data_IF_707022121871
#
_entry.id   IF_707022121871
#
_cell.length_a   1.000
_cell.length_b   1.000
_cell.length_c   1.000
_cell.angle_alpha   90.00
_cell.angle_beta   90.00
_cell.angle_gamma   90.00
#
_symmetry.space_group_name_H-M   'P 1'
#
loop_
_entity.id
_entity.type
_entity.pdbx_description
1 polymer ?
#
# COMPACT_ATOMS: atom_id res chain seq x y z
N UNK A 1 87.68 -43.51 -0.13
CA UNK A 1 87.73 -44.11 -2.01
C UNK A 1 86.83 -44.76 -2.04
N UNK A 2 86.21 -44.33 -3.25
CA UNK A 2 86.62 -43.85 -4.91
C UNK A 2 85.78 -43.42 -5.37
N UNK A 3 86.01 -42.12 -6.19
CA UNK A 3 84.85 -41.24 -6.96
C UNK A 3 84.82 -42.17 -8.10
N UNK A 4 83.51 -41.63 -8.37
CA UNK A 4 83.23 -42.02 -10.15
C UNK A 4 82.04 -40.64 -10.34
N UNK A 5 82.62 -40.08 -11.23
CA UNK A 5 81.75 -38.64 -11.70
C UNK A 5 80.97 -39.74 -13.57
N UNK A 6 79.63 -39.42 -13.54
CA UNK A 6 79.21 -39.56 -15.08
C UNK A 6 78.14 -38.41 -15.03
N UNK A 7 78.33 -37.29 -15.97
CA UNK A 7 77.44 -36.91 -16.74
C UNK A 7 76.92 -37.30 -17.76
N UNK A 8 75.78 -37.69 -18.35
CA UNK A 8 75.64 -37.67 -19.85
C UNK A 8 74.30 -36.57 -20.39
N UNK A 9 74.34 -35.59 -21.01
CA UNK A 9 73.04 -35.07 -22.31
C UNK A 9 71.87 -35.16 -22.06
N UNK A 10 71.69 -34.40 -22.08
CA UNK A 10 70.37 -33.05 -22.20
C UNK A 10 70.02 -33.66 -24.01
N UNK A 11 68.13 -34.14 -22.93
CA UNK A 11 67.34 -34.21 -24.05
C UNK A 11 66.47 -33.38 -23.80
N UNK A 12 66.53 -32.34 -24.69
CA UNK A 12 65.31 -31.58 -25.46
C UNK A 12 64.10 -32.28 -25.76
N UNK A 13 63.05 -32.40 -24.54
CA UNK A 13 61.79 -32.69 -24.83
C UNK A 13 60.73 -31.60 -25.24
N UNK A 14 60.13 -30.80 -26.24
CA UNK A 14 58.93 -29.94 -26.36
C UNK A 14 58.21 -30.65 -25.27
N UNK A 15 57.92 -29.76 -23.97
CA UNK A 15 56.61 -30.30 -23.41
C UNK A 15 55.78 -28.86 -24.27
N UNK A 16 54.49 -29.80 -24.82
CA UNK A 16 53.16 -29.07 -24.94
C UNK A 16 52.59 -28.95 -23.62
N UNK A 17 52.47 -27.36 -23.60
CA UNK A 17 51.87 -26.67 -22.46
C UNK A 17 50.52 -27.22 -22.93
N UNK A 18 49.81 -27.79 -22.68
CA UNK A 18 48.50 -28.10 -22.82
C UNK A 18 48.07 -27.17 -21.45
N UNK A 19 47.65 -26.03 -22.00
CA UNK A 19 47.04 -25.01 -20.49
C UNK A 19 45.45 -25.74 -19.93
N UNK A 20 45.22 -26.72 -19.15
CA UNK A 20 43.81 -26.91 -18.98
C UNK A 20 43.41 -25.63 -18.43
N UNK A 21 42.18 -25.34 -18.74
CA UNK A 21 41.13 -24.10 -17.59
C UNK A 21 40.35 -25.18 -17.12
N UNK A 22 40.90 -25.18 -15.92
CA UNK A 22 40.14 -25.91 -15.07
C UNK A 22 38.86 -24.43 -14.52
N UNK A 23 37.55 -24.33 -15.05
CA UNK A 23 36.71 -23.63 -14.80
C UNK A 23 35.67 -24.53 -13.68
N UNK A 24 36.58 -23.79 -12.62
CA UNK A 24 35.76 -23.90 -11.09
C UNK A 24 34.68 -23.18 -11.02
N UNK A 25 33.21 -23.92 -12.10
CA UNK A 25 32.03 -23.13 -11.01
C UNK A 25 31.71 -23.40 -10.42
N UNK A 26 32.29 -22.14 -9.21
CA UNK A 26 31.67 -22.02 -7.68
C UNK A 26 30.42 -21.85 -8.17
N UNK A 27 29.43 -22.84 -8.00
CA UNK A 27 28.02 -22.66 -7.70
C UNK A 27 28.53 -22.23 -6.33
N UNK A 28 28.29 -20.65 -5.81
CA UNK A 28 27.83 -20.12 -4.48
C UNK A 28 26.08 -20.62 -4.06
N UNK A 29 25.80 -22.08 -3.77
CA UNK A 29 24.60 -22.12 -3.56
C UNK A 29 24.09 -20.97 -2.28
N UNK A 30 23.64 -19.79 -2.59
CA UNK A 30 22.81 -19.15 -1.58
C UNK A 30 22.45 -19.69 -0.85
N UNK A 31 21.99 -20.47 0.15
CA UNK A 31 21.52 -20.90 1.29
C UNK A 31 21.12 -19.48 2.01
N UNK A 32 19.63 -19.17 1.32
CA UNK A 32 18.69 -18.23 1.86
C UNK A 32 18.29 -18.96 3.00
N UNK A 33 18.68 -18.51 4.08
CA UNK A 33 18.26 -19.14 5.63
C UNK A 33 16.73 -18.31 5.44
N UNK A 34 15.96 -18.93 5.09
CA UNK A 34 14.55 -18.70 4.87
C UNK A 34 14.17 -17.91 6.68
N UNK A 35 13.87 -16.95 6.59
CA UNK A 35 13.31 -16.16 8.00
C UNK A 35 12.30 -16.81 8.57
N UNK A 36 12.06 -17.38 9.08
CA UNK A 36 10.79 -18.10 9.53
C UNK A 36 9.93 -16.95 9.94
N UNK A 37 8.96 -16.68 8.58
CA UNK A 37 8.08 -15.64 8.33
C UNK A 37 6.56 -16.05 9.59
N UNK A 38 6.50 -15.32 10.15
CA UNK A 38 5.25 -15.71 10.72
C UNK A 38 3.55 -16.23 10.05
N UNK A 39 3.41 -17.14 10.49
CA UNK A 39 2.04 -17.46 9.67
C UNK A 39 1.13 -16.24 10.00
N UNK A 40 0.93 -15.78 8.58
CA UNK A 40 0.08 -15.05 8.40
C UNK A 40 -1.18 -15.46 8.67
N UNK A 41 -2.18 -15.02 9.24
CA UNK A 41 -3.56 -15.24 9.20
C UNK A 41 -4.17 -14.70 7.86
N UNK A 42 -5.28 -15.64 7.35
CA UNK A 42 -6.17 -14.92 6.19
C UNK A 42 -6.71 -13.84 6.33
N UNK A 43 -6.57 -12.75 5.18
CA UNK A 43 -7.50 -11.73 5.47
C UNK A 43 -8.65 -11.90 5.71
N UNK A 44 -9.70 -10.95 6.18
CA UNK A 44 -10.86 -10.94 6.75
C UNK A 44 -11.59 -10.06 5.61
N UNK A 45 -12.55 -10.91 4.84
CA UNK A 45 -13.16 -11.07 3.93
C UNK A 45 -14.38 -9.30 4.38
N UNK A 46 -14.42 -8.73 3.62
CA UNK A 46 -15.29 -7.21 4.30
C UNK A 46 -16.53 -7.51 2.91
N UNK A 47 -16.98 -8.40 2.13
CA UNK A 47 -17.55 -8.35 1.40
C UNK A 47 -18.07 -6.87 0.51
N UNK A 48 -19.60 -6.51 0.54
CA UNK A 48 -19.73 -5.36 0.10
C UNK A 48 -19.46 -4.14 0.83
N UNK A 49 -19.90 -4.28 2.63
CA UNK A 49 -18.76 -3.51 3.22
C UNK A 49 -17.71 -3.05 2.95
N UNK A 50 -16.35 -3.34 2.19
CA UNK A 50 -15.34 -3.60 1.85
C UNK A 50 -15.40 -1.69 0.87
N UNK A 51 -16.47 -1.54 0.67
CA UNK A 51 -16.88 -0.31 -0.41
C UNK A 51 -16.95 0.82 0.36
N UNK A 52 -17.39 0.82 1.55
CA UNK A 52 -17.67 1.43 2.47
C UNK A 52 -16.12 2.13 3.40
N UNK A 53 -16.16 3.47 3.36
CA UNK A 53 -15.63 4.08 4.22
C UNK A 53 -16.12 4.07 5.41
N UNK A 54 -17.16 4.62 5.34
CA UNK A 54 -17.66 4.70 6.90
C UNK A 54 -19.18 4.39 6.69
N UNK A 55 -20.38 3.46 7.17
CA UNK A 55 -21.06 2.36 7.34
C UNK A 55 -21.19 2.63 9.20
N UNK A 56 -22.84 2.87 9.30
CA UNK A 56 -23.19 3.00 10.27
C UNK A 56 -24.77 2.09 10.29
N UNK A 57 -24.84 2.01 11.86
CA UNK A 57 -26.71 1.41 12.10
C UNK A 57 -27.67 2.15 12.01
N UNK A 58 -27.42 3.22 12.99
CA UNK A 58 -28.04 4.11 13.69
C UNK A 58 -27.92 5.58 13.23
N UNK A 59 -27.24 6.06 12.55
CA UNK A 59 -26.65 7.52 11.69
C UNK A 59 -24.90 7.34 11.50
N UNK A 60 -25.20 8.81 10.94
CA UNK A 60 -23.80 9.30 10.95
C UNK A 60 -23.86 10.96 10.97
N UNK A 61 -23.05 10.92 12.09
CA UNK A 61 -23.02 12.60 12.47
C UNK A 61 -21.90 13.61 12.02
N UNK A 62 -21.37 14.57 11.98
CA UNK A 62 -20.39 15.47 11.07
C UNK A 62 -20.47 16.51 11.78
N UNK A 63 -19.34 16.71 12.26
CA UNK A 63 -19.11 18.49 13.00
C UNK A 63 -18.15 18.85 12.39
N UNK A 64 -18.58 20.21 11.52
CA UNK A 64 -16.79 20.52 10.89
C UNK A 64 -16.82 19.90 9.40
N UNK A 65 -15.53 20.72 8.69
CA UNK A 65 -15.64 19.96 7.94
C UNK A 65 -14.43 19.05 7.55
N UNK A 66 -14.99 17.76 7.23
CA UNK A 66 -14.74 16.56 7.20
C UNK A 66 -14.28 16.34 5.63
N UNK A 67 -13.29 15.38 5.09
CA UNK A 67 -13.15 14.65 3.99
C UNK A 67 -13.02 13.21 3.93
N UNK A 68 -14.10 12.49 3.03
CA UNK A 68 -14.18 11.02 3.17
C UNK A 68 -13.91 10.92 1.63
N UNK A 69 -12.95 9.60 1.75
CA UNK A 69 -12.71 9.05 0.28
C UNK A 69 -13.26 7.38 0.60
N UNK A 70 -14.33 7.15 -0.28
CA UNK A 70 -14.79 6.00 -0.29
C UNK A 70 -16.37 5.86 -0.12
N UNK A 71 -17.34 5.13 0.43
CA UNK A 71 -18.54 5.48 0.09
C UNK A 71 -19.35 5.37 1.95
N UNK A 72 -20.35 5.80 1.66
CA UNK A 72 -20.88 6.39 3.17
C UNK A 72 -22.58 5.45 3.23
N UNK A 73 -22.92 5.48 4.54
CA UNK A 73 -24.24 4.81 4.72
C UNK A 73 -24.67 4.55 5.70
N UNK A 74 -26.08 4.67 5.97
CA UNK A 74 -26.28 4.12 7.40
C UNK A 74 -27.45 3.21 7.05
N UNK A 75 -27.83 2.10 7.63
CA UNK A 75 -28.87 1.37 7.68
C UNK A 75 -28.59 0.11 8.92
N UNK A 76 -30.45 -0.02 9.34
CA UNK A 76 -31.57 0.23 9.04
C UNK A 76 -32.17 1.87 9.23
N UNK A 77 -31.11 2.76 10.22
CA UNK A 77 -31.78 3.69 10.54
C UNK A 77 -30.99 4.97 9.25
N UNK A 78 -31.57 5.32 8.35
CA UNK A 78 -31.22 6.17 7.28
C UNK A 78 -31.01 8.02 7.97
N UNK A 79 -30.11 8.05 8.78
CA UNK A 79 -29.94 9.42 9.28
C UNK A 79 -27.87 10.12 9.16
N UNK A 80 -28.58 11.28 8.40
CA UNK A 80 -27.11 12.29 8.44
C UNK A 80 -27.39 13.13 8.99
N UNK A 81 -26.34 14.14 9.88
CA UNK A 81 -26.40 14.92 10.37
C UNK A 81 -24.82 15.64 9.76
N UNK A 82 -25.33 17.25 9.22
CA UNK A 82 -23.59 17.40 9.22
C UNK A 82 -23.17 17.42 7.89
N UNK A 83 -23.66 16.74 6.58
CA UNK A 83 -23.80 16.38 5.17
C UNK A 83 -24.16 17.05 4.44
N UNK A 84 -23.81 18.61 5.30
CA UNK A 84 -24.47 19.52 3.87
C UNK A 84 -23.24 19.69 2.89
N UNK A 85 -23.94 20.03 1.63
CA UNK A 85 -22.63 20.70 0.00
C UNK A 85 -21.80 21.67 1.02
N UNK A 86 -20.72 21.45 0.91
CA UNK A 86 -19.47 22.45 1.15
C UNK A 86 -19.49 23.90 0.71
N UNK A 87 -19.51 24.91 1.02
CA UNK A 87 -19.21 25.01 2.07
C UNK A 87 -19.54 25.36 3.28
N UNK A 88 -20.68 24.59 3.69
CA UNK A 88 -21.04 24.78 4.85
C UNK A 88 -20.29 24.70 5.90
N UNK A 89 -20.69 25.28 7.13
CA UNK A 89 -19.67 25.02 8.26
C UNK A 89 -19.69 23.29 9.20
N UNK A 90 -20.55 22.79 8.95
CA UNK A 90 -20.63 21.30 8.77
C UNK A 90 -20.85 20.55 7.23
N UNK A 91 -19.54 20.05 6.97
CA UNK A 91 -19.79 19.28 5.39
C UNK A 91 -18.92 18.27 5.39
N UNK A 92 -19.06 17.59 4.78
CA UNK A 92 -18.18 16.44 4.44
C UNK A 92 -17.99 16.50 2.44
N UNK A 93 -16.88 16.40 1.98
CA UNK A 93 -15.90 16.24 1.10
C UNK A 93 -15.93 14.76 0.49
N UNK A 94 -17.24 14.13 0.05
CA UNK A 94 -17.21 12.84 -0.27
C UNK A 94 -16.53 12.68 -1.47
N UNK A 95 -15.66 11.83 -1.96
CA UNK A 95 -15.29 11.21 -3.41
C UNK A 95 -15.78 9.66 -3.78
N UNK A 96 -16.53 9.00 -2.78
CA UNK A 96 -17.80 7.99 -3.09
C UNK A 96 -19.07 8.42 -3.20
N UNK A 97 -19.98 7.53 -2.91
CA UNK A 97 -21.22 7.26 -3.11
C UNK A 97 -21.69 7.68 -1.71
N UNK A 98 -23.05 8.81 -1.62
CA UNK A 98 -23.56 8.55 -0.16
C UNK A 98 -25.02 7.62 -0.43
N UNK A 99 -24.91 6.18 0.39
CA UNK A 99 -25.96 5.46 -0.26
C UNK A 99 -27.40 6.07 0.89
N UNK A 100 -27.43 7.33 2.14
CA UNK A 100 -28.70 8.05 2.35
C UNK A 100 -28.83 8.69 1.76
N UNK A 101 -28.87 9.48 1.04
CA UNK A 101 -29.08 10.40 -0.39
C UNK A 101 -28.88 10.11 -1.69
N UNK A 102 -30.40 10.27 -2.55
CA UNK A 102 -31.40 10.56 -2.04
C UNK A 102 -32.50 9.42 -1.69
N UNK A 103 -32.04 8.41 -1.70
CA UNK A 103 -32.98 6.59 -1.50
C UNK A 103 -32.65 6.24 -0.12
N UNK A 104 -33.30 6.13 0.90
CA UNK A 104 -33.56 5.63 2.31
C UNK A 104 -33.25 4.14 2.25
N UNK A 105 -33.78 4.13 1.32
CA UNK A 105 -33.74 2.02 1.27
C UNK A 105 -32.85 1.50 0.49
N UNK A 106 -32.11 1.99 -0.04
CA UNK A 106 -30.97 1.72 -1.18
C UNK A 106 -30.28 0.23 -0.29
N UNK A 107 -30.79 -0.61 -1.21
CA UNK A 107 -30.17 -2.14 -0.96
C UNK A 107 -28.73 -2.63 -0.34
N UNK A 108 -28.00 -1.32 -1.11
CA UNK A 108 -26.65 -1.54 -0.98
C UNK A 108 -25.88 -1.42 0.42
N UNK A 109 -26.45 -0.43 1.30
CA UNK A 109 -25.76 -0.22 2.49
C UNK A 109 -27.06 -1.55 3.47
N UNK A 110 -27.94 -1.64 3.01
CA UNK A 110 -29.03 -2.81 3.86
C UNK A 110 -27.86 -4.54 3.69
N UNK A 111 -27.18 -3.96 2.13
CA UNK A 111 -26.34 -5.73 2.15
C UNK A 111 -24.76 -5.70 2.87
N UNK A 112 -24.41 -4.11 2.92
CA UNK A 112 -23.01 -3.72 3.33
C UNK A 112 -23.49 -4.33 4.80
N UNK A 113 -24.46 -3.80 5.48
CA UNK A 113 -24.68 -4.06 6.83
C UNK A 113 -24.38 -5.59 7.26
N UNK A 114 -25.32 -6.54 6.03
CA UNK A 114 -25.08 -8.29 6.16
C UNK A 114 -24.05 -8.69 6.50
N UNK A 115 -23.01 -7.82 5.30
CA UNK A 115 -21.62 -8.25 5.03
C UNK A 115 -20.54 -7.89 6.25
N UNK A 116 -20.73 -7.09 6.91
CA UNK A 116 -20.31 -6.31 7.66
C UNK A 116 -20.51 -7.51 9.29
N UNK A 117 -21.58 -7.95 9.66
CA UNK A 117 -21.56 -9.47 10.81
C UNK A 117 -21.28 -10.11 10.24
N UNK A 118 -20.75 -10.78 8.78
CA UNK A 118 -20.29 -11.66 8.39
C UNK A 118 -18.85 -11.56 8.65
N UNK A 119 -18.23 -10.70 8.46
CA UNK A 119 -16.87 -9.60 8.84
C UNK A 119 -16.34 -9.92 9.81
N UNK A 120 -17.48 -9.42 10.85
CA UNK A 120 -16.84 -9.25 12.30
C UNK A 120 -17.20 -11.07 12.56
N UNK A 121 -17.88 -11.70 12.54
CA UNK A 121 -17.81 -12.77 13.02
C UNK A 121 -16.54 -13.40 12.74
N UNK A 122 -16.12 -13.39 11.49
CA UNK A 122 -14.61 -13.80 11.30
C UNK A 122 -13.77 -13.60 11.73
N UNK A 123 -13.54 -11.87 11.86
CA UNK A 123 -12.75 -11.57 12.88
C UNK A 123 -12.37 -12.00 14.49
N UNK A 124 -13.77 -12.30 14.78
CA UNK A 124 -14.48 -12.42 16.34
C UNK A 124 -13.83 -13.63 16.55
N UNK A 125 -13.95 -14.83 15.25
CA UNK A 125 -13.65 -16.41 15.38
C UNK A 125 -12.10 -16.61 14.96
N UNK A 126 -11.41 -15.85 15.01
CA UNK A 126 -10.13 -16.04 14.89
C UNK A 126 -9.35 -16.46 16.00
N UNK A 127 -8.45 -17.49 15.95
CA UNK A 127 -7.66 -17.84 17.41
C UNK A 127 -6.84 -16.66 17.66
N UNK A 128 -6.64 -16.13 18.87
CA UNK A 128 -5.24 -15.45 19.29
C UNK A 128 -4.21 -16.40 19.30
N UNK A 129 -3.12 -15.38 18.40
CA UNK A 129 -1.62 -15.96 18.65
C UNK A 129 -1.13 -15.25 20.36
N UNK A 130 -1.36 -14.48 20.06
CA UNK A 130 -0.85 -13.18 21.24
C UNK A 130 -2.08 -12.52 22.28
N UNK A 131 -1.74 -12.47 23.31
CA UNK A 131 -2.63 -11.40 24.27
C UNK A 131 -1.56 -10.07 24.57
N UNK A 132 -2.18 -9.54 24.57
CA UNK A 132 -1.53 -7.76 25.00
C UNK A 132 -2.44 -7.26 26.47
N UNK A 133 -1.55 -6.18 27.19
CA UNK A 133 -2.23 -5.57 27.76
C UNK A 133 -2.03 -4.12 27.35
N UNK A 134 -1.30 -3.43 26.35
CA UNK A 134 -0.65 -2.47 26.06
C UNK A 134 -0.55 -2.25 24.28
N UNK A 135 -0.68 -1.43 24.04
CA UNK A 135 -0.51 -1.09 22.41
C UNK A 135 0.65 -0.37 21.64
N UNK A 136 0.52 0.98 22.66
CA UNK A 136 1.77 2.38 22.92
C UNK A 136 3.23 1.18 22.75
N UNK A 137 3.98 1.71 21.94
CA UNK A 137 5.60 1.17 21.79
C UNK A 137 5.52 0.01 21.61
N UNK A 138 4.20 -0.74 21.29
CA UNK A 138 4.58 -2.10 20.58
C UNK A 138 5.49 -1.90 19.07
N UNK A 139 6.05 -2.87 18.71
CA UNK A 139 6.30 -3.58 17.41
C UNK A 139 5.60 -5.28 17.26
N UNK A 140 4.41 -4.82 16.21
CA UNK A 140 3.73 -6.12 16.39
C UNK A 140 3.71 -6.63 14.50
N UNK A 141 4.40 -7.94 14.66
CA UNK A 141 4.24 -8.66 13.18
C UNK A 141 2.49 -9.17 12.81
N UNK A 142 2.60 -9.68 11.64
CA UNK A 142 1.43 -10.43 11.13
C UNK A 142 0.58 -11.44 12.24
N UNK A 143 -0.55 -11.38 12.51
CA UNK A 143 -1.24 -12.30 14.16
C UNK A 143 -2.56 -11.83 14.14
N UNK A 144 -3.19 -12.71 14.92
CA UNK A 144 -4.07 -12.15 15.78
C UNK A 144 -3.95 -11.95 17.37
N UNK A 145 -4.26 -10.72 17.46
CA UNK A 145 -4.11 -10.13 19.11
C UNK A 145 -5.68 -9.74 19.91
N UNK A 146 -5.37 -10.26 21.04
CA UNK A 146 -6.48 -10.48 22.00
C UNK A 146 -5.85 -9.27 22.86
N UNK A 147 -7.09 -8.85 23.27
CA UNK A 147 -6.77 -8.11 24.73
C UNK A 147 -6.47 -8.90 26.07
N UNK A 148 -5.66 -8.39 26.72
CA UNK A 148 -5.48 -8.93 28.24
C UNK A 148 -6.91 -8.79 29.12
N UNK A 149 -7.36 -7.54 29.09
CA UNK A 149 -8.57 -7.34 30.19
C UNK A 149 -9.87 -6.97 29.23
N UNK A 150 -9.67 -6.97 28.02
CA UNK A 150 -10.84 -7.02 27.06
C UNK A 150 -11.12 -5.56 26.51
N UNK A 151 -10.23 -4.97 26.16
CA UNK A 151 -9.98 -3.51 25.82
C UNK A 151 -8.67 -2.86 25.10
N UNK A 152 -8.88 -2.66 24.11
CA UNK A 152 -7.36 -1.91 23.97
C UNK A 152 -7.26 -0.54 24.02
N UNK A 153 -5.96 -0.01 24.64
CA UNK A 153 -5.86 1.52 25.18
C UNK A 153 -4.44 1.29 24.09
N UNK A 154 -4.47 2.83 23.11
CA UNK A 154 -3.11 3.44 22.94
C UNK A 154 -3.16 4.85 22.80
N UNK A 155 -2.13 4.96 23.86
CA UNK A 155 -1.78 6.47 23.72
C UNK A 155 -0.24 7.36 23.51
N UNK A 156 0.34 6.51 22.32
CA UNK A 156 1.19 6.55 21.74
C UNK A 156 1.38 5.60 20.48
N UNK A 157 2.64 5.34 19.69
CA UNK A 157 2.48 4.80 18.53
C UNK A 157 2.66 3.25 18.65
N UNK A 158 1.81 2.83 17.33
CA UNK A 158 1.78 0.95 17.24
C UNK A 158 2.43 0.91 16.07
N UNK A 159 3.45 0.29 16.15
CA UNK A 159 4.01 -0.04 14.57
C UNK A 159 3.61 -1.56 14.41
N UNK A 160 3.49 -2.00 13.10
CA UNK A 160 2.96 -2.97 12.49
C UNK A 160 3.78 -3.30 11.17
N UNK A 161 4.78 -4.23 11.65
CA UNK A 161 5.85 -4.56 10.93
C UNK A 161 5.45 -5.96 9.68
N UNK A 162 4.99 -5.35 8.77
CA UNK A 162 4.66 -6.52 7.46
C UNK A 162 6.21 -7.47 7.42
N UNK A 163 7.38 -7.70 8.04
CA UNK A 163 7.97 -8.25 7.69
C UNK A 163 8.72 -8.76 6.35
N UNK A 164 8.49 -7.12 5.29
CA UNK A 164 8.22 -7.61 3.88
C UNK A 164 7.50 -7.93 3.52
N UNK A 165 6.16 -8.86 3.81
CA UNK A 165 5.23 -9.78 3.16
C UNK A 165 4.07 -8.24 3.09
N UNK A 166 3.77 -8.25 1.91
CA UNK A 166 2.53 -7.02 1.79
C UNK A 166 1.28 -8.25 1.82
N UNK A 167 1.12 -9.37 2.05
CA UNK A 167 -0.12 -9.84 2.20
C UNK A 167 -0.35 -10.28 4.11
N UNK A 168 0.86 -9.45 5.07
CA UNK A 168 0.60 -9.54 5.76
C UNK A 168 -0.61 -9.36 6.78
N UNK A 169 -1.04 -10.22 7.40
CA UNK A 169 -2.53 -9.49 8.27
C UNK A 169 -2.61 -9.40 9.66
N UNK A 170 -2.79 -8.52 10.19
CA UNK A 170 -3.14 -7.73 11.72
C UNK A 170 -4.60 -8.03 12.29
N UNK A 171 -4.93 -8.54 13.10
CA UNK A 171 -6.89 -8.79 13.80
C UNK A 171 -6.31 -8.28 15.22
N UNK A 172 -6.93 -7.52 15.44
CA UNK A 172 -7.08 -7.55 16.76
C UNK A 172 -8.55 -7.30 17.55
N UNK A 173 -8.67 -8.17 18.50
CA UNK A 173 -9.68 -8.93 19.17
C UNK A 173 -10.10 -7.59 20.37
N UNK A 174 -11.20 -7.23 20.78
CA UNK A 174 -11.24 -7.42 22.30
C UNK A 174 -12.41 -8.14 22.56
N UNK A 175 -12.56 -7.37 24.06
CA UNK A 175 -13.95 -8.92 24.28
C UNK A 175 -15.13 -8.45 23.75
N UNK A 176 -16.11 -9.72 23.79
CA UNK A 176 -17.15 -9.82 22.68
C UNK A 176 -17.95 -9.01 22.96
N UNK A 177 -18.41 -8.37 23.66
CA UNK A 177 -19.85 -7.54 24.24
C UNK A 177 -19.39 -6.53 25.10
N UNK A 178 -17.94 -6.32 25.65
CA UNK A 178 -18.05 -5.36 26.29
C UNK A 178 -16.77 -4.53 26.01
N UNK A 179 -15.84 -5.44 25.06
CA UNK A 179 -14.81 -4.57 24.78
C UNK A 179 -14.75 -3.27 24.10
N UNK A 180 -13.93 -2.40 24.49
CA UNK A 180 -13.91 -0.85 23.61
C UNK A 180 -12.20 -1.32 22.92
N UNK A 181 -11.90 0.02 22.08
CA UNK A 181 -10.92 0.42 21.52
C UNK A 181 -10.64 1.63 22.07
N UNK A 182 -10.06 2.10 22.23
CA UNK A 182 -9.49 3.38 22.76
C UNK A 182 -8.29 4.47 22.52
N UNK A 183 -8.00 5.24 21.30
CA UNK A 183 -6.53 5.89 21.62
C UNK A 183 -6.82 6.85 22.16
N UNK A 184 -5.35 7.06 22.83
CA UNK A 184 -5.31 9.21 23.64
C UNK A 184 -5.23 9.77 21.74
N UNK A 185 -4.74 11.22 22.47
CA UNK A 185 -4.80 12.28 21.26
C UNK A 185 -3.46 12.44 20.83
N UNK A 186 -2.60 11.16 20.90
CA UNK A 186 -1.39 10.92 20.24
C UNK A 186 -0.95 9.77 19.62
N UNK A 187 -2.20 9.01 19.80
CA UNK A 187 -1.85 7.46 19.46
C UNK A 187 -2.44 7.26 18.02
N UNK A 188 -0.96 7.12 17.67
CA UNK A 188 -0.71 6.87 16.22
C UNK A 188 -0.35 5.31 15.72
N UNK A 189 -0.83 4.96 14.19
CA UNK A 189 -0.55 3.81 13.90
C UNK A 189 0.77 3.57 12.64
N UNK A 190 1.96 2.82 12.44
CA UNK A 190 3.06 3.53 12.10
C UNK A 190 2.63 1.93 11.44
N UNK A 191 2.81 1.56 9.65
CA UNK A 191 3.12 0.80 8.77
C UNK A 191 4.38 1.01 8.23
N UNK A 192 5.18 -0.54 8.30
CA UNK A 192 6.43 -0.49 7.97
C UNK A 192 6.51 -2.24 7.16
N UNK A 193 7.72 -2.02 6.41
CA UNK A 193 7.89 -3.21 5.48
C UNK A 193 6.81 -4.37 5.10
N UNK A 194 5.81 -3.46 4.59
CA UNK A 194 4.84 -4.26 3.96
C UNK A 194 4.06 -4.02 4.17
N UNK A 195 3.34 -4.08 5.50
CA UNK A 195 2.21 -3.67 6.08
C UNK A 195 1.52 -2.51 5.59
N UNK A 196 -0.11 -3.10 5.04
CA UNK A 196 -0.85 -2.45 4.72
C UNK A 196 -2.02 -2.56 5.76
N UNK A 197 -2.30 -0.75 4.92
CA UNK A 197 -3.92 -0.49 6.13
C UNK A 197 -4.74 -1.32 5.65
N UNK A 198 -5.61 -1.97 4.32
CA UNK A 198 -6.25 -3.34 3.86
C UNK A 198 -6.08 -4.37 4.52
N UNK A 199 -5.06 -4.24 5.19
CA UNK A 199 -5.21 -6.29 6.08
C UNK A 199 -5.02 -5.82 7.42
N UNK A 200 -5.47 -4.89 8.28
CA UNK A 200 -5.76 -4.30 9.00
C UNK A 200 -6.91 -4.00 9.68
N UNK A 201 -7.77 -5.34 10.92
CA UNK A 201 -9.07 -5.53 11.13
C UNK A 201 -8.88 -5.30 12.37
N UNK A 202 -10.05 -4.55 13.27
CA UNK A 202 -10.08 -3.93 14.75
C UNK A 202 -11.29 -4.72 15.15
N UNK A 203 -11.80 -5.75 15.56
CA UNK A 203 -12.66 -6.50 15.90
C UNK A 203 -12.81 -5.80 17.64
N UNK A 204 -14.00 -4.70 17.53
CA UNK A 204 -14.56 -4.32 18.92
C UNK A 204 -15.88 -4.46 19.14
N UNK A 205 -16.15 -4.83 20.76
CA UNK A 205 -17.18 -5.39 21.03
C UNK A 205 -17.90 -4.42 21.44
N UNK A 206 -17.78 -3.56 21.38
CA UNK A 206 -18.84 -2.35 21.53
C UNK A 206 -18.32 -1.24 20.87
N UNK A 207 -17.57 -0.36 21.60
CA UNK A 207 -17.54 1.23 20.77
C UNK A 207 -15.91 1.27 20.64
N UNK A 208 -15.31 2.51 19.70
CA UNK A 208 -14.13 2.81 19.27
C UNK A 208 -14.10 3.72 19.15
N UNK A 209 -13.58 4.68 20.14
CA UNK A 209 -12.98 5.99 20.37
C UNK A 209 -12.01 6.09 19.56
N UNK A 210 -11.45 7.39 18.73
CA UNK A 210 -10.65 7.36 18.02
C UNK A 210 -10.04 9.29 18.61
N UNK A 211 -8.99 9.57 19.74
CA UNK A 211 -8.88 10.39 20.57
C UNK A 211 -8.23 11.17 19.33
N UNK A 212 -8.68 12.88 19.36
CA UNK A 212 -8.46 14.32 18.72
C UNK A 212 -6.81 14.35 17.88
N UNK A 213 -6.76 14.28 16.81
CA UNK A 213 -5.39 14.22 16.09
C UNK A 213 -4.75 13.26 16.11
N UNK A 214 -4.86 11.94 16.14
CA UNK A 214 -4.68 10.95 16.31
C UNK A 214 -4.60 10.25 14.59
N UNK A 215 -3.69 9.40 14.43
CA UNK A 215 -3.53 8.71 12.95
C UNK A 215 -3.28 7.46 13.18
N UNK A 216 -4.42 6.61 12.25
CA UNK A 216 -5.43 5.49 12.56
C UNK A 216 -5.16 4.78 11.17
N UNK A 217 -5.12 3.52 11.55
CA UNK A 217 -5.05 2.72 9.86
C UNK A 217 -5.38 1.23 10.88
N UNK A 218 -6.34 0.79 9.40
CA UNK A 218 -6.89 -0.41 9.19
C UNK A 218 -8.82 -0.24 9.28
N UNK A 219 -8.88 -1.47 9.23
CA UNK A 219 -10.66 -1.61 9.62
C UNK A 219 -11.34 -1.51 10.72
N UNK A 220 -12.45 -0.65 11.22
CA UNK A 220 -13.00 -0.88 12.82
C UNK A 220 -13.70 -1.41 12.39
N UNK A 221 -14.54 -3.22 12.71
CA UNK A 221 -16.01 -3.50 12.59
C UNK A 221 -16.37 -3.30 14.25
N UNK A 222 -16.91 -2.54 14.63
CA UNK A 222 -17.57 -2.45 15.87
C UNK A 222 -18.59 -2.76 15.93
N UNK A 223 -19.11 -3.86 17.08
CA UNK A 223 -20.51 -4.20 17.63
C UNK A 223 -21.28 -2.64 17.51
N UNK A 224 -20.84 -2.05 18.50
CA UNK A 224 -22.05 -0.90 18.39
C UNK A 224 -21.45 0.30 17.71
N UNK A 225 -20.83 1.41 18.56
CA UNK A 225 -19.93 2.68 17.61
C UNK A 225 -18.86 3.17 17.97
N UNK A 226 -18.69 4.20 16.36
CA UNK A 226 -17.27 4.55 16.36
C UNK A 226 -17.60 6.29 16.38
N UNK A 227 -16.24 6.24 17.48
CA UNK A 227 -16.48 8.13 17.70
C UNK A 227 -15.00 8.65 17.72
N UNK A 228 -14.59 9.75 16.60
CA UNK A 228 -13.78 10.33 16.17
C UNK A 228 -13.89 11.98 16.88
N UNK A 229 -12.66 11.89 17.78
CA UNK A 229 -12.19 13.01 18.17
C UNK A 229 -11.61 14.28 16.87
N UNK A 230 -11.53 15.34 17.42
CA UNK A 230 -10.96 16.97 16.55
C UNK A 230 -9.98 16.19 15.46
N UNK A 231 -9.89 16.08 14.36
CA UNK A 231 -9.28 16.54 13.63
C UNK A 231 -8.34 14.73 12.98
N UNK A 232 -8.91 13.66 13.52
CA UNK A 232 -8.78 12.50 13.38
C UNK A 232 -8.29 12.01 12.02
N UNK A 233 -7.35 11.05 11.73
CA UNK A 233 -6.84 10.60 10.42
C UNK A 233 -6.63 9.44 10.19
N UNK A 234 -7.86 8.72 9.00
CA UNK A 234 -7.87 7.41 9.32
C UNK A 234 -7.71 6.76 7.52
N UNK A 235 -6.70 5.80 7.57
CA UNK A 235 -6.58 4.97 6.57
C UNK A 235 -7.07 3.59 6.98
N UNK A 236 -8.17 3.83 6.25
CA UNK A 236 -8.87 2.74 6.65
C UNK A 236 -10.51 2.57 6.57
N UNK A 237 -11.17 2.22 7.32
CA UNK A 237 -13.17 1.97 7.38
C UNK A 237 -13.37 1.89 8.48
N UNK A 238 -14.61 3.11 8.86
CA UNK A 238 -15.22 2.82 10.13
C UNK A 238 -16.46 1.94 10.02
N UNK A 239 -16.65 0.99 10.40
CA UNK A 239 -17.80 0.37 10.36
C UNK A 239 -18.79 -0.16 11.43
N UNK A 240 -19.21 0.10 11.88
CA UNK A 240 -20.11 0.62 12.78
C UNK A 240 -21.86 -0.63 13.15
N UNK A 241 -22.10 -0.50 14.29
CA UNK A 241 -23.19 -1.34 14.25
C UNK A 241 -23.31 -2.64 13.06
N UNK A 242 -22.03 -3.14 13.97
CA UNK A 242 -22.48 -4.89 13.47
C UNK A 242 -23.83 -5.85 13.56
N UNK A 243 -24.73 -5.27 14.73
CA UNK A 243 -25.86 -6.15 14.68
C UNK A 243 -26.88 -5.59 13.90
N UNK A 244 -28.00 -6.41 13.49
CA UNK A 244 -29.23 -6.05 12.67
C UNK A 244 -29.50 -5.19 13.48
N UNK A 245 -30.07 -4.89 15.11
CA UNK A 245 -30.92 -4.15 15.29
C UNK A 245 -30.85 -2.85 14.90
N UNK A 246 -30.07 -2.23 14.45
CA UNK A 246 -30.08 -0.71 14.15
C UNK A 246 -29.38 0.18 15.19
N UNK A 247 -28.59 -0.76 16.20
CA UNK A 247 -27.21 -0.05 16.75
C UNK A 247 -26.38 0.64 16.01
N UNK A 248 -25.59 1.61 16.47
CA UNK A 248 -23.65 1.88 15.90
C UNK A 248 -24.40 3.05 15.45
N UNK A 249 -23.49 4.36 15.56
CA UNK A 249 -23.77 5.21 15.17
C UNK A 249 -22.36 5.55 14.94
N UNK A 250 -21.80 6.36 13.47
CA UNK A 250 -20.24 7.16 13.71
C UNK A 250 -20.15 8.84 13.76
N UNK A 251 -19.66 8.85 14.46
CA UNK A 251 -19.40 10.44 14.77
C UNK A 251 -18.01 10.78 14.40
N UNK A 252 -17.85 11.96 13.63
CA UNK A 252 -16.86 12.68 13.10
C UNK A 252 -16.62 14.30 13.64
N UNK A 253 -15.37 14.41 13.25
CA UNK A 253 -14.90 15.69 13.78
C UNK A 253 -14.11 16.27 13.11
N UNK A 254 -13.93 17.25 11.80
CA UNK A 254 -13.08 17.30 11.09
C UNK A 254 -12.11 16.60 10.56
N UNK A 255 -12.39 15.37 10.61
CA UNK A 255 -12.28 13.67 10.03
C UNK A 255 -11.68 14.01 8.53
N UNK A 256 -10.29 13.40 8.74
CA UNK A 256 -10.30 13.01 7.19
C UNK A 256 -9.84 11.18 7.04
N UNK A 257 -11.05 10.41 6.62
CA UNK A 257 -11.28 9.16 6.23
C UNK A 257 -11.06 8.93 4.67
N UNK A 258 -9.97 7.65 5.07
CA UNK A 258 -9.47 7.00 3.45
C UNK A 258 -9.53 5.72 3.36
N UNK A 259 -10.41 5.27 2.93
CA UNK A 259 -10.72 3.85 2.28
C UNK A 259 -9.63 3.08 1.53
N UNK A 260 -9.07 2.44 1.89
CA UNK A 260 -8.01 1.48 0.81
C UNK A 260 -8.97 1.13 -0.63
N UNK A 261 -8.47 1.37 -1.61
CA UNK A 261 -9.26 0.74 -2.67
C UNK A 261 -8.50 -0.31 -3.32
N UNK A 262 -7.52 -0.91 -2.64
CA UNK A 262 -6.34 -1.82 -3.50
C UNK A 262 -4.95 -1.96 -2.62
N UNK A 263 -5.36 -3.37 -2.00
CA UNK A 263 -3.75 -4.60 -1.82
C UNK A 263 -2.96 -4.71 -2.83
N UNK A 264 -1.75 -4.44 -2.58
CA UNK A 264 -1.08 -5.17 -3.59
C UNK A 264 -0.74 -6.29 -2.75
N UNK A 265 -0.44 -7.45 -3.36
CA UNK A 265 -0.35 -8.75 -2.97
C UNK A 265 1.20 -9.30 -2.88
N UNK A 266 1.61 -9.56 -1.59
CA UNK A 266 2.69 -10.17 -2.22
C UNK A 266 3.39 -11.07 -3.18
N UNK A 267 2.17 -12.06 -4.09
CA UNK A 267 2.43 -12.62 -5.45
C UNK A 267 2.49 -11.62 -6.40
N UNK A 268 2.07 -10.05 -6.37
CA UNK A 268 2.01 -9.60 -7.44
C UNK A 268 3.22 -9.11 -7.47
N UNK A 269 3.89 -8.30 -6.01
CA UNK A 269 5.34 -7.96 -5.74
C UNK A 269 6.54 -9.04 -6.22
N UNK A 270 6.55 -10.63 -5.83
CA UNK A 270 7.07 -10.97 -6.25
C UNK A 270 6.48 -11.95 -8.07
N UNK A 271 5.62 -11.50 -8.62
CA UNK A 271 5.39 -11.89 -10.24
C UNK A 271 6.55 -10.72 -11.08
N UNK A 272 6.17 -9.33 -10.03
CA UNK A 272 6.69 -7.80 -11.07
C UNK A 272 8.50 -8.64 -10.99
N UNK A 273 8.92 -9.00 -9.72
CA UNK A 273 10.76 -8.92 -9.15
C UNK A 273 11.07 -10.02 -10.16
N UNK A 274 9.95 -11.52 -10.29
CA UNK A 274 10.45 -12.38 -11.30
C UNK A 274 10.35 -11.73 -13.10
N UNK A 275 9.61 -11.06 -13.20
CA UNK A 275 9.40 -10.45 -14.35
C UNK A 275 10.90 -9.89 -14.64
N UNK A 276 11.18 -8.90 -13.47
CA UNK A 276 12.39 -8.08 -13.99
C UNK A 276 13.91 -8.84 -13.77
N UNK A 277 13.51 -10.17 -12.65
CA UNK A 277 14.98 -11.04 -12.44
C UNK A 277 15.04 -11.89 -14.32
N UNK A 278 13.83 -12.10 -14.98
CA UNK A 278 13.62 -12.75 -16.11
C UNK A 278 14.45 -11.55 -17.19
N UNK A 279 14.18 -10.62 -17.31
CA UNK A 279 14.21 -9.43 -18.10
C UNK A 279 15.86 -9.51 -18.28
N UNK A 280 16.68 -9.10 -17.04
CA UNK A 280 17.99 -9.04 -17.05
C UNK A 280 18.82 -10.38 -17.30
N UNK A 281 18.15 -11.61 -16.89
CA UNK A 281 18.80 -12.41 -17.20
C UNK A 281 19.11 -12.50 -18.85
N UNK A 282 17.97 -12.36 -19.51
CA UNK A 282 17.69 -12.46 -21.11
C UNK A 282 19.01 -11.15 -21.87
N UNK A 283 18.79 -10.35 -20.92
CA UNK A 283 19.33 -9.30 -21.42
C UNK A 283 21.47 -9.50 -20.79
N UNK A 284 21.82 -10.40 -19.96
CA UNK A 284 22.68 -11.27 -19.60
C UNK A 284 23.26 -12.15 -21.00
N UNK A 285 22.16 -12.87 -21.33
CA UNK A 285 22.64 -14.18 -22.14
C UNK A 285 22.65 -13.29 -23.88
N UNK A 286 21.99 -12.25 -24.01
CA UNK A 286 21.91 -11.76 -25.24
C UNK A 286 23.46 -10.79 -24.94
N UNK A 287 24.05 -10.10 -24.27
CA UNK A 287 25.58 -9.79 -23.90
C UNK A 287 26.31 -11.16 -24.15
N UNK A 288 26.15 -12.03 -23.45
CA UNK A 288 27.31 -13.61 -23.47
C UNK A 288 26.96 -13.62 -24.86
N UNK A 289 26.29 -13.66 -26.00
CA UNK A 289 26.34 -14.08 -27.21
C UNK A 289 26.61 -13.26 -27.91
N UNK A 290 26.87 -12.01 -28.22
CA UNK A 290 26.95 -11.03 -28.33
C UNK A 290 28.78 -10.75 -28.37
N UNK A 291 29.48 -11.25 -26.80
CA UNK A 291 31.08 -11.11 -26.71
C UNK A 291 30.81 -12.62 -27.36
N UNK A 292 30.75 -13.68 -27.38
CA UNK A 292 31.28 -14.95 -28.17
C UNK A 292 30.96 -14.59 -29.60
N UNK A 293 30.01 -13.78 -30.14
CA UNK A 293 30.21 -13.65 -31.84
C UNK A 293 31.20 -12.79 -32.10
N UNK A 294 32.01 -11.92 -31.10
CA UNK A 294 32.83 -11.13 -31.50
C UNK A 294 34.32 -11.99 -31.27
N UNK A 295 34.15 -12.90 -30.51
CA UNK A 295 35.41 -13.69 -29.61
C UNK A 295 35.65 -14.75 -31.33
N UNK A 296 34.66 -15.25 -32.25
CA UNK A 296 34.48 -15.73 -32.82
C UNK A 296 35.27 -15.16 -34.71
N UNK A 297 34.49 -13.81 -34.12
CA UNK A 297 35.25 -13.14 -35.59
C UNK A 297 36.35 -12.66 -35.53
N UNK A 298 37.08 -12.69 -34.23
CA UNK A 298 38.51 -11.92 -34.07
C UNK A 298 39.09 -13.44 -34.52
N UNK A 299 38.43 -14.35 -34.15
CA UNK A 299 39.40 -15.74 -34.09
C UNK A 299 39.68 -15.90 -36.08
N UNK A 300 38.55 -15.72 -36.18
CA UNK A 300 38.64 -15.66 -37.75
C UNK A 300 39.00 -14.79 -38.38
N UNK A 301 39.30 -13.46 -37.96
CA UNK A 301 40.06 -12.50 -38.21
C UNK A 301 41.63 -12.96 -38.51
N UNK A 302 42.03 -13.54 -37.16
CA UNK A 302 43.33 -13.97 -37.02
C UNK A 302 44.02 -15.14 -37.84
N UNK A 303 42.78 -16.03 -38.56
CA UNK A 303 42.87 -17.21 -39.25
C UNK A 303 43.25 -16.44 -40.75
N UNK A 304 42.37 -15.13 -40.95
CA UNK A 304 42.57 -15.18 -42.11
C UNK A 304 44.03 -14.26 -42.95
N UNK A 305 44.25 -13.42 -41.50
CA UNK A 305 45.76 -13.33 -41.34
C UNK A 305 46.80 -13.94 -41.75
N UNK A 306 46.94 -15.28 -40.79
CA UNK A 306 47.75 -16.44 -40.63
C UNK A 306 47.48 -17.37 -42.63
N UNK A 307 46.41 -17.10 -42.69
CA UNK A 307 46.25 -17.85 -43.94
C UNK A 307 46.41 -16.98 -45.40
N UNK A 308 46.66 -15.77 -44.89
CA UNK A 308 46.94 -14.86 -46.48
C UNK A 308 46.21 -15.27 -47.88
N UNK A 309 44.84 -15.10 -47.19
CA UNK A 309 43.61 -15.82 -48.32
C UNK A 309 42.82 -14.38 -47.94
N UNK A 310 42.47 -14.18 -48.95
CA UNK A 310 41.42 -12.69 -49.63
C UNK A 310 39.78 -13.67 -49.22
N UNK A 311 39.23 -14.76 -49.23
CA UNK A 311 38.16 -15.38 -48.42
C UNK A 311 38.07 -15.36 -47.36
N UNK A 312 39.16 -15.64 -46.61
CA UNK A 312 39.49 -15.85 -45.43
C UNK A 312 38.64 -14.50 -44.66
N UNK A 313 39.05 -13.54 -45.20
CA UNK A 313 39.36 -11.96 -44.52
C UNK A 313 37.98 -11.62 -44.41
N UNK A 314 37.24 -11.75 -46.07
CA UNK A 314 35.69 -11.65 -46.36
C UNK A 314 34.83 -12.83 -44.80
N UNK A 315 35.25 -13.48 -44.51
CA UNK A 315 34.64 -14.72 -43.70
C UNK A 315 34.86 -14.03 -42.42
N UNK A 316 35.74 -13.23 -42.01
CA UNK A 316 36.36 -12.67 -41.00
C UNK A 316 35.07 -10.93 -40.70
N UNK A 317 35.12 -10.78 -41.63
CA UNK A 317 33.97 -9.35 -41.74
C UNK A 317 32.83 -9.33 -41.48
N UNK A 318 32.53 -10.48 -42.21
CA UNK A 318 31.09 -11.41 -41.94
C UNK A 318 30.43 -11.79 -40.62
N UNK A 319 31.79 -11.98 -40.03
CA UNK A 319 31.62 -12.55 -38.26
C UNK A 319 31.22 -11.49 -37.59
N UNK A 320 32.39 -10.64 -37.76
CA UNK A 320 32.44 -9.33 -37.09
C UNK A 320 30.83 -8.60 -37.48
N UNK A 321 30.81 -8.13 -38.42
CA UNK A 321 29.12 -7.81 -38.83
C UNK A 321 28.08 -8.74 -37.66
N UNK A 322 28.20 -9.85 -37.92
CA UNK A 322 27.50 -10.68 -36.79
C UNK A 322 27.62 -10.35 -35.48
N UNK A 323 28.30 -9.97 -35.24
CA UNK A 323 29.21 -9.77 -33.97
C UNK A 323 28.39 -8.34 -32.88
N UNK A 324 28.52 -7.60 -34.34
CA UNK A 324 27.88 -5.94 -33.98
C UNK A 324 26.40 -6.04 -34.27
N UNK A 325 25.78 -6.69 -35.10
CA UNK A 325 24.16 -7.11 -34.69
C UNK A 325 23.98 -7.35 -33.41
N UNK A 326 24.53 -8.64 -33.12
CA UNK A 326 23.75 -9.45 -31.55
C UNK A 326 24.29 -8.18 -30.15
N UNK A 327 25.89 -7.85 -30.43
CA UNK A 327 25.66 -6.61 -29.66
C UNK A 327 24.96 -5.16 -29.71
N UNK A 328 24.27 -5.35 -30.77
CA UNK A 328 23.35 -3.73 -30.96
C UNK A 328 22.30 -4.53 -30.61
N UNK A 329 21.94 -5.93 -30.79
CA UNK A 329 20.64 -6.20 -29.94
C UNK A 329 20.36 -6.40 -28.29
N UNK A 330 21.64 -6.51 -27.92
CA UNK A 330 21.92 -6.77 -26.56
C UNK A 330 21.55 -5.42 -25.58
N UNK A 331 22.65 -4.16 -26.32
CA UNK A 331 22.08 -3.20 -25.95
C UNK A 331 20.40 -2.71 -26.22
N UNK A 332 20.25 -2.98 -27.41
CA UNK A 332 18.42 -2.67 -27.51
C UNK A 332 17.68 -3.45 -26.14
N UNK A 333 18.35 -4.56 -26.15
CA UNK A 333 17.43 -5.22 -25.05
C UNK A 333 17.77 -4.71 -23.58
N UNK A 334 18.93 -4.08 -22.98
CA UNK A 334 19.59 -3.24 -22.25
C UNK A 334 18.38 -1.89 -21.41
N UNK A 335 18.36 -1.19 -23.11
CA UNK A 335 17.84 -0.44 -23.63
C UNK A 335 16.00 -0.24 -23.12
N UNK A 336 15.45 -1.51 -23.89
CA UNK A 336 14.42 -1.67 -23.18
C UNK A 336 13.98 -2.20 -21.47
N UNK A 337 14.37 -2.08 -21.58
CA UNK A 337 14.92 -2.77 -19.99
C UNK A 337 15.08 -1.57 -19.22
N UNK A 338 15.53 -0.40 -18.74
CA UNK A 338 15.83 0.58 -18.76
C UNK A 338 14.67 1.30 -18.73
N UNK A 339 14.01 1.41 -20.21
CA UNK A 339 13.00 2.28 -20.77
C UNK A 339 11.51 1.31 -19.90
N UNK A 340 11.48 0.08 -19.50
CA UNK A 340 10.49 -0.29 -18.66
C UNK A 340 10.59 0.12 -17.64
N UNK A 341 11.85 0.14 -16.68
CA UNK A 341 11.59 0.79 -15.47
C UNK A 341 11.62 2.11 -15.38
N UNK A 342 12.26 2.78 -16.31
CA UNK A 342 12.08 4.38 -16.22
C UNK A 342 10.45 4.68 -16.38
N UNK A 343 9.88 3.85 -17.30
CA UNK A 343 8.14 3.72 -17.01
C UNK A 343 7.18 3.72 -16.21
N UNK A 344 8.01 2.58 -15.25
CA UNK A 344 7.63 2.43 -13.56
C UNK A 344 7.53 3.33 -12.65
N UNK A 345 8.84 3.78 -12.93
CA UNK A 345 9.16 5.45 -11.93
C UNK A 345 8.59 6.09 -12.23
N UNK A 346 8.28 6.96 -13.66
CA UNK A 346 7.41 7.66 -14.21
C UNK A 346 5.93 7.20 -13.75
N UNK A 347 4.97 6.28 -14.04
CA UNK A 347 3.98 5.81 -13.44
C UNK A 347 4.05 6.23 -11.44
N UNK A 348 4.59 5.55 -11.34
CA UNK A 348 4.69 5.55 -9.72
C UNK A 348 4.56 7.43 -9.15
N UNK A 349 5.84 7.92 -9.91
CA UNK A 349 5.89 9.96 -9.83
C UNK A 349 4.28 10.13 -10.26
N UNK A 350 3.98 10.12 -11.48
CA UNK A 350 2.68 10.43 -11.77
C UNK A 350 1.41 9.87 -10.86
N UNK A 351 1.70 8.74 -10.50
CA UNK A 351 0.03 8.77 -9.18
C UNK A 351 0.91 9.37 -8.40
N UNK A 352 1.87 9.85 -7.84
CA UNK A 352 2.12 11.09 -6.49
C UNK A 352 2.03 12.27 -6.77
N UNK A 353 2.11 12.27 -8.52
CA UNK A 353 1.74 13.76 -8.98
C UNK A 353 0.18 14.09 -8.99
N UNK A 354 -0.57 12.96 -9.18
CA UNK A 354 -1.85 12.98 -8.77
C UNK A 354 -2.59 13.20 -7.77
N UNK A 355 -1.84 12.06 -6.84
CA UNK A 355 -2.62 12.81 -5.41
C UNK A 355 -2.06 13.78 -4.82
N UNK A 356 -0.82 14.51 -5.39
CA UNK A 356 -0.60 15.76 -4.91
C UNK A 356 -1.53 16.81 -5.39
N UNK A 357 -1.80 16.41 -6.52
CA UNK A 357 -2.60 17.63 -6.97
C UNK A 357 -3.90 17.70 -6.62
N UNK A 358 -4.50 16.22 -6.23
CA UNK A 358 -5.54 16.11 -5.73
C UNK A 358 -5.58 16.51 -3.85
N UNK A 359 -4.68 16.62 -3.52
CA UNK A 359 -4.87 16.69 -2.19
C UNK A 359 -4.71 18.61 -1.99
N UNK A 360 -3.80 19.00 -3.37
CA UNK A 360 -3.79 20.97 -3.59
C UNK A 360 -5.20 21.02 -3.79
N UNK A 361 -6.13 20.45 -4.95
CA UNK A 361 -7.28 20.57 -5.15
C UNK A 361 -8.44 20.78 -4.02
N UNK A 362 -8.12 19.62 -3.40
CA UNK A 362 -9.19 19.52 -1.76
C UNK A 362 -8.78 20.80 -0.85
N UNK A 363 -7.48 21.35 -1.01
CA UNK A 363 -7.22 22.42 -0.03
C UNK A 363 -7.35 23.82 -0.60
N UNK A 364 -7.84 23.83 -2.01
CA UNK A 364 -8.43 24.94 -2.78
C UNK A 364 -10.16 24.75 -2.60
N UNK A 365 -10.53 23.83 -2.60
CA UNK A 365 -11.58 23.93 -2.85
C UNK A 365 -12.00 23.80 -1.37
N UNK A 366 -11.77 23.53 -0.32
CA UNK A 366 -11.77 23.94 1.15
C UNK A 366 -11.41 25.70 1.48
N UNK A 367 -10.42 25.94 0.86
CA UNK A 367 -10.60 27.29 1.31
C UNK A 367 -11.78 27.97 0.21
N UNK A 368 -11.85 27.74 -0.89
CA UNK A 368 -12.99 28.52 -1.68
C UNK A 368 -14.40 28.18 -0.80
N UNK A 369 -14.56 27.08 -0.06
CA UNK A 369 -16.00 26.64 0.84
C UNK A 369 -15.46 27.67 1.61
N UNK A 370 -14.06 27.80 2.46
CA UNK A 370 -14.42 29.20 3.53
C UNK A 370 -14.84 30.55 3.27
N UNK A 371 -13.77 30.37 2.36
CA UNK A 371 -14.51 32.06 1.58
C UNK A 371 -15.52 32.64 1.30
N UNK A 372 -16.81 31.15 0.58
CA UNK A 372 -18.46 31.47 0.39
C UNK A 372 -19.16 31.42 1.71
N UNK A 373 -18.39 30.25 2.61
CA UNK A 373 -19.03 30.74 4.10
C UNK A 373 -19.09 32.06 5.06
N UNK A 374 -17.62 32.47 4.33
CA UNK A 374 -17.90 33.76 5.44
C UNK A 374 -18.80 35.14 4.29
N UNK A 375 -18.44 34.55 3.02
CA UNK A 375 -19.28 35.79 2.55
C UNK A 375 -21.02 35.63 2.76
N UNK A 376 -21.10 34.34 2.89
CA UNK A 376 -22.95 34.00 3.40
C UNK A 376 -23.03 34.58 4.93
N UNK A 377 -21.68 34.62 5.43
CA UNK A 377 -22.34 35.53 6.74
C UNK A 377 -22.06 36.57 6.53
N UNK A 378 -21.12 37.46 5.88
CA UNK A 378 -21.22 38.64 5.14
C UNK A 378 -22.81 39.00 4.87
N UNK A 379 -23.21 38.51 4.15
CA UNK A 379 -24.73 39.18 3.17
C UNK A 379 -25.56 38.42 4.64
N UNK A 380 -25.56 37.45 5.76
CA UNK A 380 -26.64 37.68 6.49
C UNK A 380 -26.62 38.75 7.59
N UNK A 381 -25.54 39.18 7.71
CA UNK A 381 -24.88 40.15 8.80
C UNK A 381 -25.76 41.32 7.98
N UNK A 382 -25.48 41.84 7.00
CA UNK A 382 -26.03 42.60 5.75
C UNK A 382 -27.50 42.68 5.97
N UNK A 383 -27.86 41.27 5.31
CA UNK A 383 -29.32 41.53 5.52
C UNK A 383 -30.06 41.90 7.06
N UNK A 384 -29.19 41.65 8.18
CA UNK A 384 -29.60 42.00 9.70
C UNK A 384 -29.53 43.52 9.83
N UNK A 385 -28.44 43.99 9.25
CA UNK A 385 -28.67 45.79 9.14
C UNK A 385 -29.99 46.12 8.42
N UNK A 386 -29.93 46.08 7.20
CA UNK A 386 -30.92 46.18 6.57
C UNK A 386 -32.87 45.90 7.01
N UNK A 387 -32.64 44.88 7.83
CA UNK A 387 -33.94 44.93 8.45
C UNK A 387 -34.01 45.73 9.53
N UNK A 388 -33.11 46.10 10.11
CA UNK A 388 -32.40 47.01 11.72
C UNK A 388 -33.04 48.27 11.07
N UNK A 389 -32.31 48.83 9.84
CA UNK A 389 -32.37 49.74 9.29
C UNK A 389 -33.91 50.00 8.60
N UNK A 390 -34.71 49.00 8.42
CA UNK A 390 -35.94 49.25 7.92
C UNK A 390 -37.29 49.69 9.37
N UNK A 391 -36.97 49.29 10.43
CA UNK A 391 -37.80 49.81 12.06
C UNK A 391 -37.56 51.01 12.21
N UNK A 392 -36.94 51.76 11.31
CA UNK A 392 -37.59 53.15 11.91
C UNK A 392 -37.56 54.08 10.78
N UNK A 393 -38.58 54.43 11.10
CA UNK A 393 -39.60 55.00 10.23
C UNK A 393 -40.84 55.35 10.48
N UNK A 394 -41.60 56.08 10.86
CA UNK A 394 -42.82 57.35 11.07
C UNK A 394 -43.34 56.65 12.21
N UNK A 395 -43.03 57.36 13.53
CA UNK A 395 -44.53 58.18 14.08
C UNK A 395 -44.09 59.08 14.45
N UNK A 396 -45.51 60.20 13.77
CA UNK A 396 -44.87 61.71 14.16
C UNK A 396 -46.09 62.39 12.71
#
# INVERSE_FOLDING_TARGET
MTFSNDRPRSRRSRAATAIGLCMIALVASLTVAGASQAVTPPTVLLGTAGQFAVLAGSGITNTGASTISGDVGSSPTHSETGFAACPAADCVTLTGVNHNDPDPNDATTSGAKAALTTAYDDAAGRSPTTVLTELAGQTLVAGVYNSADGNFGMSGTLTLDGENNADAVFIFQTAEITGTLITGGAGNIVLTRGAQACNIFWKVGTSATLGAGSTFSGTILAHTSVSLGDGVTVHGRLLAGEQASGAGAVTLIHDTITAPTTCVSQAAINAAAAAAAQAQAQAAAAAQAAAQAQAAAAAAAAAAQAANVQAAAVAAAQAAAAAQVAAQAAAAATAAAEKAAATAVAQKAAAKAAAAKAATAARVAKAAAARAARAKALAKKLAAVKKARGHVGFTG
#
